data_IF_850968920211
#
_entry.id   IF_850968920211
#
_cell.length_a   1.000
_cell.length_b   1.000
_cell.length_c   1.000
_cell.angle_alpha   90.00
_cell.angle_beta   90.00
_cell.angle_gamma   90.00
#
_symmetry.space_group_name_H-M   'P 1'
#
loop_
_entity.id
_entity.type
_entity.pdbx_description
1 polymer ?
#
# COMPACT_ATOMS: atom_id res chain seq x y z
N UNK A 1 -18.50 6.26 -50.26
CA UNK A 1 -17.93 5.18 -49.73
C UNK A 1 -17.92 5.95 -48.35
N UNK A 2 -18.55 5.62 -47.08
CA UNK A 2 -18.32 5.61 -45.93
C UNK A 2 -17.19 5.44 -45.33
N UNK A 3 -15.75 6.16 -44.97
CA UNK A 3 -14.95 5.66 -44.47
C UNK A 3 -14.96 5.52 -43.00
N UNK A 4 -14.76 4.17 -42.63
CA UNK A 4 -14.78 3.59 -41.33
C UNK A 4 -13.59 4.08 -40.68
N UNK A 5 -14.06 5.17 -39.41
CA UNK A 5 -13.39 5.73 -38.71
C UNK A 5 -12.86 4.76 -37.70
N UNK A 6 -11.54 4.07 -37.61
CA UNK A 6 -10.96 3.15 -36.26
C UNK A 6 -10.91 3.94 -36.06
N UNK A 7 -11.37 4.13 -34.42
CA UNK A 7 -11.14 4.57 -33.16
C UNK A 7 -10.04 4.02 -32.44
N UNK A 8 -8.75 3.90 -32.74
CA UNK A 8 -7.69 3.04 -31.89
C UNK A 8 -8.17 3.78 -29.99
N UNK A 9 -8.59 3.09 -29.55
CA UNK A 9 -8.72 3.09 -28.11
C UNK A 9 -6.76 3.21 -27.93
N UNK A 10 -5.89 4.66 -27.86
CA UNK A 10 -4.79 4.31 -26.80
C UNK A 10 -5.38 4.14 -25.36
N UNK A 11 -4.98 2.38 -24.92
CA UNK A 11 -4.96 2.47 -24.06
C UNK A 11 -3.85 3.24 -23.26
N UNK A 12 -4.86 4.07 -22.11
CA UNK A 12 -3.85 4.78 -21.34
C UNK A 12 -3.00 4.40 -20.54
N UNK A 13 -1.66 3.87 -21.12
CA UNK A 13 -0.83 2.71 -20.06
C UNK A 13 -0.25 3.62 -18.63
N UNK A 14 -0.72 3.41 -17.65
CA UNK A 14 -0.27 4.34 -16.38
C UNK A 14 1.34 3.70 -15.98
N UNK A 15 1.93 4.68 -15.34
CA UNK A 15 3.43 3.52 -14.76
C UNK A 15 3.74 4.33 -12.92
N UNK A 16 3.59 3.35 -12.73
CA UNK A 16 3.45 3.57 -11.26
C UNK A 16 5.34 3.37 -10.72
N UNK A 17 5.52 4.19 -10.31
CA UNK A 17 6.98 4.28 -9.80
C UNK A 17 7.30 4.08 -8.41
N UNK A 18 8.10 3.41 -8.40
CA UNK A 18 8.11 3.13 -6.08
C UNK A 18 8.72 1.35 -6.18
N UNK A 19 8.87 1.29 -4.78
CA UNK A 19 9.20 -0.25 -4.07
C UNK A 19 7.75 -0.74 -4.01
N UNK A 20 7.96 -1.97 -4.16
CA UNK A 20 6.60 -3.01 -4.27
C UNK A 20 6.65 -2.60 -2.69
N UNK A 21 7.41 -3.13 -1.48
CA UNK A 21 7.35 -3.04 -0.15
C UNK A 21 6.89 -1.86 0.44
N UNK A 22 6.91 -1.02 0.07
CA UNK A 22 6.15 -0.08 -0.05
C UNK A 22 4.52 -0.14 0.57
N UNK A 23 4.07 0.60 1.69
CA UNK A 23 3.02 0.04 1.93
C UNK A 23 1.84 1.47 1.51
N UNK A 24 2.62 2.71 0.61
CA UNK A 24 2.09 3.22 -0.01
C UNK A 24 1.91 3.40 -1.83
N UNK A 25 2.99 2.29 -2.17
CA UNK A 25 3.03 1.89 -3.77
C UNK A 25 2.28 1.03 -3.55
N UNK A 26 1.79 -0.29 -2.97
CA UNK A 26 0.68 -1.12 -2.30
C UNK A 26 -0.65 -1.01 -2.60
N UNK A 27 -1.02 0.11 -1.46
CA UNK A 27 -2.08 1.39 -2.10
C UNK A 27 -2.72 1.32 -2.91
N UNK A 28 -1.37 1.97 -3.33
CA UNK A 28 -1.61 2.69 -5.23
C UNK A 28 -2.04 1.48 -6.52
N UNK A 29 -1.38 0.05 -5.95
CA UNK A 29 -1.41 -0.92 -6.94
C UNK A 29 -2.85 -1.58 -7.15
N UNK A 30 -3.31 -1.66 -5.69
CA UNK A 30 -4.62 -2.28 -5.60
C UNK A 30 -5.35 -1.09 -5.59
N UNK A 31 -5.45 -0.25 -5.21
CA UNK A 31 -6.39 1.07 -5.90
C UNK A 31 -6.81 0.82 -7.82
N UNK A 32 -5.39 0.57 -8.48
CA UNK A 32 -5.52 0.35 -9.55
C UNK A 32 -5.77 -0.50 -10.00
N UNK A 33 -5.52 -1.98 -9.64
CA UNK A 33 -5.96 -2.83 -9.94
C UNK A 33 -7.69 -3.32 -9.90
N UNK A 34 -8.54 -2.93 -8.54
CA UNK A 34 -9.71 -3.05 -8.25
C UNK A 34 -10.27 -1.91 -9.28
N UNK A 35 -9.47 -0.34 -9.76
CA UNK A 35 -10.67 0.03 -11.25
C UNK A 35 -10.28 -0.48 -12.23
N UNK A 36 -9.36 -1.75 -12.54
CA UNK A 36 -9.24 -1.98 -13.25
C UNK A 36 -8.80 -1.69 -14.54
N UNK A 37 -7.61 -0.73 -13.96
CA UNK A 37 -6.82 -0.07 -14.81
C UNK A 37 -5.44 -0.78 -14.86
N UNK A 38 -5.02 -0.75 -16.71
CA UNK A 38 -3.51 -1.51 -16.86
C UNK A 38 -2.89 0.11 -16.28
N UNK A 39 -1.44 -0.76 -16.01
CA UNK A 39 -0.45 0.11 -15.86
C UNK A 39 1.12 -0.44 -15.56
N UNK A 40 2.02 0.15 -16.09
CA UNK A 40 3.57 -0.58 -16.06
C UNK A 40 3.95 -0.44 -14.46
N UNK A 41 4.28 -1.41 -13.71
CA UNK A 41 5.35 -1.25 -12.57
C UNK A 41 7.03 -0.79 -12.80
N UNK A 42 7.30 0.16 -12.20
CA UNK A 42 8.67 0.56 -12.45
C UNK A 42 9.23 0.98 -11.08
N UNK A 43 10.41 0.02 -10.28
CA UNK A 43 11.03 -0.11 -9.60
C UNK A 43 11.86 1.12 -9.22
N UNK A 44 11.51 1.90 -7.94
CA UNK A 44 12.30 2.72 -7.61
C UNK A 44 12.57 2.95 -6.01
N UNK A 45 13.98 3.09 -5.46
CA UNK A 45 14.37 2.87 -4.73
C UNK A 45 14.01 4.57 -3.56
N UNK A 46 13.47 4.03 -2.25
CA UNK A 46 13.20 5.21 -1.74
C UNK A 46 14.08 6.17 -1.03
N UNK A 47 15.36 5.47 -1.17
CA UNK A 47 16.50 5.88 -0.31
C UNK A 47 17.25 6.71 -1.79
N UNK A 48 16.97 6.98 -3.28
CA UNK A 48 18.06 7.30 -4.21
C UNK A 48 16.96 8.79 -3.37
N UNK A 49 18.28 10.03 -3.92
CA UNK A 49 18.48 10.90 -3.73
C UNK A 49 18.69 11.92 -4.93
N UNK A 50 18.80 11.19 -6.27
CA UNK A 50 19.10 11.58 -7.72
C UNK A 50 18.37 12.70 -8.09
N UNK A 51 18.85 13.72 -8.48
CA UNK A 51 18.33 14.30 -9.59
C UNK A 51 17.15 14.82 -10.26
N UNK A 52 17.15 13.46 -10.78
CA UNK A 52 16.10 12.95 -11.73
C UNK A 52 14.78 12.00 -11.00
N UNK A 53 14.88 11.81 -9.44
CA UNK A 53 13.59 11.50 -8.47
C UNK A 53 13.50 12.41 -7.84
N UNK A 54 14.17 13.24 -7.44
CA UNK A 54 13.93 14.75 -7.00
C UNK A 54 12.65 15.56 -8.38
N UNK A 55 13.45 15.71 -9.76
CA UNK A 55 12.38 16.08 -10.37
C UNK A 55 11.10 15.57 -10.30
N UNK A 56 10.62 14.06 -10.17
CA UNK A 56 9.31 13.33 -10.11
C UNK A 56 8.81 13.57 -8.98
N UNK A 57 9.80 13.77 -7.66
CA UNK A 57 8.35 14.03 -6.56
C UNK A 57 9.78 14.57 -5.54
N UNK A 58 9.69 16.35 -5.68
CA UNK A 58 10.68 16.70 -4.89
C UNK A 58 10.57 16.70 -3.33
N UNK A 59 9.32 16.02 -2.59
CA UNK A 59 9.49 15.27 -1.37
C UNK A 59 10.95 13.92 -1.30
N UNK A 60 11.03 13.10 -2.65
CA UNK A 60 12.09 11.90 -2.34
C UNK A 60 10.79 10.95 -1.91
N UNK A 61 9.93 11.28 -2.29
CA UNK A 61 8.88 9.63 -1.54
C UNK A 61 8.28 9.46 -2.57
N UNK A 62 7.90 7.99 -2.21
CA UNK A 62 6.84 7.04 -3.35
C UNK A 62 5.71 6.77 -2.63
N UNK A 63 4.73 6.75 -3.80
CA UNK A 63 4.31 6.53 -4.72
C UNK A 63 4.56 7.90 -5.60
N UNK A 64 4.92 7.23 -7.00
CA UNK A 64 4.81 8.53 -8.24
C UNK A 64 4.33 7.48 -9.58
N UNK A 65 3.31 8.24 -9.55
CA UNK A 65 1.89 7.97 -10.72
C UNK A 65 2.40 9.10 -12.36
N UNK A 66 3.05 7.88 -13.14
CA UNK A 66 3.22 8.96 -14.61
C UNK A 66 1.88 8.45 -15.06
N UNK A 67 1.27 9.37 -16.53
CA UNK A 67 0.15 9.16 -17.53
C UNK A 67 1.16 9.06 -18.81
N UNK A 68 0.14 9.11 -19.72
CA UNK A 68 0.82 8.43 -21.16
C UNK A 68 1.47 10.00 -22.03
N UNK A 69 1.33 11.01 -21.19
CA UNK A 69 1.83 12.34 -21.46
C UNK A 69 2.60 12.89 -20.71
N UNK A 70 2.96 12.34 -19.83
CA UNK A 70 4.35 12.57 -19.33
C UNK A 70 4.15 13.49 -17.36
N UNK A 71 2.82 13.82 -17.69
CA UNK A 71 2.52 14.30 -16.35
C UNK A 71 2.48 13.21 -14.89
N UNK A 72 3.20 13.94 -14.20
CA UNK A 72 3.21 13.19 -12.65
C UNK A 72 2.59 13.52 -11.70
N UNK A 73 1.91 12.68 -11.05
CA UNK A 73 1.24 12.81 -9.78
C UNK A 73 1.82 11.85 -8.28
N UNK A 74 1.90 13.06 -7.77
CA UNK A 74 2.85 12.22 -6.62
C UNK A 74 1.75 12.16 -5.55
N UNK A 75 2.25 11.77 -4.36
CA UNK A 75 1.50 10.81 -2.78
C UNK A 75 0.07 10.00 -3.22
N UNK A 76 0.25 8.38 -2.51
CA UNK A 76 -0.75 8.02 -2.66
C UNK A 76 -2.13 8.22 -2.66
N UNK A 77 -2.52 9.40 -1.66
CA UNK A 77 -3.97 9.51 -1.56
C UNK A 77 -4.22 10.45 -2.73
N UNK A 78 -3.11 11.58 -2.72
CA UNK A 78 -3.85 12.52 -3.71
C UNK A 78 -4.39 11.39 -5.32
N UNK A 79 -2.74 10.40 -5.53
CA UNK A 79 -3.03 9.24 -6.50
C UNK A 79 -4.53 8.68 -6.67
N UNK A 80 -5.01 8.28 -5.55
CA UNK A 80 -6.32 7.65 -5.17
C UNK A 80 -7.43 8.08 -5.85
N UNK A 81 -7.39 9.45 -4.74
CA UNK A 81 -8.38 10.83 -5.34
C UNK A 81 -8.61 10.69 -6.93
N UNK A 82 -7.06 11.23 -7.39
CA UNK A 82 -7.10 11.96 -8.80
C UNK A 82 -7.78 11.20 -9.75
N UNK A 83 -7.31 9.30 -9.13
CA UNK A 83 -7.79 8.06 -10.31
C UNK A 83 -9.71 7.85 -9.92
N UNK A 84 -10.09 7.98 -8.68
CA UNK A 84 -11.78 8.25 -8.47
C UNK A 84 -12.22 8.91 -9.48
N UNK A 85 -11.78 9.93 -9.83
CA UNK A 85 -12.19 11.28 -10.35
C UNK A 85 -12.16 11.12 -11.87
N UNK A 86 -11.11 10.84 -11.81
CA UNK A 86 -11.18 10.08 -13.68
C UNK A 86 -11.75 9.06 -13.99
N UNK A 87 -11.43 7.95 -13.37
CA UNK A 87 -12.32 6.76 -13.46
C UNK A 87 -13.10 6.59 -12.28
N UNK A 88 -14.94 7.01 -12.38
CA UNK A 88 -15.54 6.78 -11.09
C UNK A 88 -16.07 5.60 -11.26
N UNK A 89 -15.90 4.84 -11.88
CA UNK A 89 -16.22 3.14 -11.60
C UNK A 89 -15.82 2.35 -12.09
N UNK A 90 -15.06 1.36 -10.95
CA UNK A 90 -16.04 1.60 -9.34
C UNK A 90 -15.45 2.24 -9.10
N UNK A 91 -16.44 2.52 -8.42
CA UNK A 91 -16.11 4.09 -6.41
C UNK A 91 -15.37 3.10 -5.88
N UNK A 92 -14.37 3.79 -5.34
CA UNK A 92 -13.44 3.48 -4.24
C UNK A 92 -13.75 3.83 -3.33
N UNK A 93 -14.31 5.31 -3.03
CA UNK A 93 -14.63 6.37 -2.32
C UNK A 93 -16.62 6.44 -2.10
N UNK A 94 -16.43 6.22 -0.98
CA UNK A 94 -18.13 6.06 -1.05
C UNK A 94 -18.64 7.36 -1.38
N UNK A 95 -20.04 7.45 -1.87
CA UNK A 95 -20.46 8.45 -2.65
C UNK A 95 -21.10 9.24 -1.38
N UNK A 96 -21.54 9.17 -0.43
CA UNK A 96 -22.49 9.52 0.58
C UNK A 96 -21.36 10.22 1.48
N UNK A 97 -21.33 11.39 2.08
CA UNK A 97 -19.99 12.14 2.68
C UNK A 97 -20.13 12.12 3.87
N UNK A 98 -20.68 10.74 4.54
CA UNK A 98 -20.45 11.00 5.89
C UNK A 98 -19.57 9.54 5.85
N UNK A 99 -19.86 8.60 5.21
CA UNK A 99 -19.26 7.68 4.74
C UNK A 99 -17.75 7.96 4.11
N UNK A 100 -17.92 8.81 3.39
CA UNK A 100 -16.50 9.42 2.63
C UNK A 100 -15.35 9.95 3.87
N UNK A 101 -16.11 10.65 4.75
CA UNK A 101 -15.27 11.14 5.60
C UNK A 101 -14.42 10.11 6.73
N UNK A 102 -15.82 9.07 7.09
CA UNK A 102 -15.20 8.07 7.64
C UNK A 102 -14.10 7.44 6.68
N UNK A 103 -14.24 7.23 5.56
CA UNK A 103 -13.25 6.03 4.88
C UNK A 103 -12.05 7.10 4.77
N UNK A 104 -12.00 8.33 4.48
CA UNK A 104 -10.73 9.40 4.52
C UNK A 104 -9.85 9.03 5.85
N UNK A 105 -10.59 9.03 7.37
CA UNK A 105 -10.44 8.77 8.36
C UNK A 105 -9.72 7.55 8.37
N UNK A 106 -10.32 6.19 8.16
CA UNK A 106 -9.36 4.54 8.04
C UNK A 106 -7.93 5.25 6.87
N UNK A 107 -8.18 5.78 5.56
CA UNK A 107 -7.18 6.30 4.93
C UNK A 107 -5.75 6.91 5.65
N UNK A 108 -6.25 7.74 6.38
CA UNK A 108 -5.40 8.80 7.18
C UNK A 108 -4.62 7.79 8.48
N UNK A 109 -5.56 7.32 9.29
CA UNK A 109 -4.97 6.66 10.08
C UNK A 109 -4.28 5.69 9.69
N UNK A 110 -4.57 4.66 8.73
CA UNK A 110 -3.52 3.71 7.94
C UNK A 110 -2.13 4.45 7.48
N UNK A 111 -2.13 5.65 7.30
CA UNK A 111 -1.07 6.09 6.39
C UNK A 111 0.29 7.04 7.57
N UNK A 112 -0.50 7.41 8.15
CA UNK A 112 0.11 8.06 9.67
C UNK A 112 0.25 6.97 11.07
N UNK A 113 -0.29 6.81 11.84
CA UNK A 113 -0.01 6.18 12.79
C UNK A 113 0.26 4.44 12.51
N UNK A 114 -0.48 3.36 11.76
CA UNK A 114 -0.49 2.73 11.54
C UNK A 114 0.53 2.01 11.00
N UNK A 115 1.33 3.34 9.83
CA UNK A 115 2.36 2.96 8.95
C UNK A 115 3.23 2.97 9.89
N UNK A 116 3.46 4.08 10.53
CA UNK A 116 4.50 4.65 11.87
C UNK A 116 4.92 3.00 12.51
N UNK A 117 3.65 2.66 12.83
CA UNK A 117 3.94 1.22 13.97
C UNK A 117 4.70 -0.22 13.08
N UNK A 118 4.13 -0.22 11.87
CA UNK A 118 4.07 -1.44 11.48
C UNK A 118 5.58 -1.45 10.29
N UNK A 119 5.95 -0.25 10.16
CA UNK A 119 6.72 0.36 9.19
C UNK A 119 8.35 -0.20 10.24
N UNK A 120 8.15 0.65 11.86
CA UNK A 120 9.27 0.28 12.26
C UNK A 120 9.52 -1.06 12.56
N UNK A 121 8.49 -1.89 12.81
CA UNK A 121 8.52 -3.22 12.97
C UNK A 121 9.19 -4.10 12.02
N UNK A 122 8.70 -3.66 10.57
CA UNK A 122 9.84 -4.01 9.18
C UNK A 122 10.39 -3.24 9.32
N UNK A 123 11.38 -2.59 9.60
CA UNK A 123 12.79 -1.63 9.87
C UNK A 123 13.59 -2.66 10.92
N UNK A 124 13.06 -3.46 12.05
CA UNK A 124 13.91 -3.73 12.75
C UNK A 124 13.99 -5.00 12.70
N UNK A 125 13.26 -5.61 11.99
CA UNK A 125 13.19 -6.84 11.48
C UNK A 125 14.23 -6.88 10.00
N UNK A 126 13.65 -6.36 9.35
CA UNK A 126 14.62 -6.25 7.42
C UNK A 126 15.67 -5.33 7.74
N UNK A 127 15.41 -3.87 7.74
CA UNK A 127 16.52 -3.32 7.22
C UNK A 127 17.66 -3.02 8.63
N UNK A 128 17.32 -2.95 9.41
CA UNK A 128 18.42 -2.74 10.26
C UNK A 128 19.63 -3.77 10.48
N UNK A 129 18.95 -5.60 10.05
CA UNK A 129 20.14 -6.37 10.19
C UNK A 129 20.93 -6.39 8.93
N UNK A 130 20.19 -5.94 7.51
CA UNK A 130 20.66 -6.26 6.46
C UNK A 130 22.00 -5.50 6.46
N UNK A 131 22.03 -3.33 6.80
CA UNK A 131 22.56 -2.70 7.01
C UNK A 131 23.96 -2.43 8.28
N UNK A 132 23.56 -3.68 9.44
CA UNK A 132 23.92 -3.84 10.63
C UNK A 132 25.30 -4.85 10.58
N UNK A 133 24.51 -5.98 9.78
CA UNK A 133 25.56 -7.15 9.87
C UNK A 133 24.87 -8.20 11.17
N UNK A 134 24.34 -7.43 11.70
CA UNK A 134 23.83 -8.23 12.94
C UNK A 134 22.37 -8.69 13.14
N UNK A 135 22.11 -10.04 13.56
CA UNK A 135 20.77 -10.42 13.90
C UNK A 135 19.69 -9.36 13.84
N UNK A 136 18.26 -9.45 13.90
CA UNK A 136 17.39 -8.84 14.49
C UNK A 136 17.29 -9.05 16.18
N UNK A 137 17.18 -7.95 16.48
CA UNK A 137 17.14 -7.89 18.40
C UNK A 137 15.40 -8.19 18.79
N UNK A 138 15.23 -9.46 18.78
CA UNK A 138 13.54 -9.94 19.26
C UNK A 138 13.24 -9.32 20.48
N UNK A 139 14.08 -9.43 21.34
CA UNK A 139 13.62 -8.43 22.75
C UNK A 139 13.42 -7.37 22.43
N UNK A 140 13.83 -6.63 21.72
CA UNK A 140 13.76 -4.78 21.40
C UNK A 140 12.24 -4.93 20.86
N UNK A 141 12.22 -5.82 20.24
CA UNK A 141 11.46 -5.41 19.03
C UNK A 141 10.04 -5.97 19.66
N UNK A 142 10.47 -7.07 20.57
CA UNK A 142 8.88 -7.39 21.47
C UNK A 142 8.43 -5.94 22.70
N UNK A 143 9.38 -6.05 23.07
CA UNK A 143 9.54 -4.37 23.65
C UNK A 143 8.64 -3.13 22.91
N UNK A 144 8.75 -3.21 21.91
CA UNK A 144 8.21 -1.98 20.68
C UNK A 144 6.96 -3.16 20.82
N UNK A 145 6.69 -3.70 20.13
CA UNK A 145 5.06 -4.56 20.10
C UNK A 145 4.49 -4.25 21.50
N UNK A 146 4.73 -4.58 22.46
CA UNK A 146 3.83 -4.79 23.29
C UNK A 146 3.75 -3.54 24.23
N UNK A 147 4.75 -2.84 23.84
CA UNK A 147 4.08 -1.13 24.15
C UNK A 147 2.98 -0.37 23.30
N UNK A 148 3.13 -0.74 21.69
CA UNK A 148 2.66 0.27 20.92
C UNK A 148 1.47 -0.40 20.01
N UNK A 149 1.24 -1.97 19.90
CA UNK A 149 -0.42 -2.36 19.54
C UNK A 149 -0.94 -2.70 20.17
N UNK A 150 -1.20 -2.63 21.39
CA UNK A 150 -2.57 -2.71 22.12
C UNK A 150 -3.36 -1.40 22.01
N UNK A 151 -2.75 -0.08 21.75
CA UNK A 151 -4.20 1.03 21.40
C UNK A 151 -4.11 0.93 20.05
N UNK A 152 -3.58 0.74 19.11
CA UNK A 152 -3.81 0.45 17.17
C UNK A 152 -3.87 -0.70 17.13
N UNK A 153 -4.01 -1.70 17.72
CA UNK A 153 -5.04 -2.69 17.00
C UNK A 153 -5.88 -3.53 18.04
N UNK A 154 -5.89 -2.82 19.28
CA UNK A 154 -6.96 -3.08 19.86
C UNK A 154 -8.18 -2.11 19.34
N UNK A 155 -7.73 -0.82 18.86
CA UNK A 155 -8.86 0.15 18.12
C UNK A 155 -9.17 -0.70 17.07
N UNK A 156 -8.34 -1.31 16.20
CA UNK A 156 -8.71 -1.89 15.00
C UNK A 156 -9.90 -2.91 15.05
N UNK A 157 -9.28 -3.87 16.43
CA UNK A 157 -10.09 -5.19 16.78
C UNK A 157 -11.52 -4.72 17.02
N UNK A 158 -11.97 -3.38 17.56
CA UNK A 158 -12.90 -2.69 18.52
C UNK A 158 -13.61 -2.51 17.33
N UNK A 159 -13.23 -2.27 15.84
CA UNK A 159 -14.33 -1.46 14.72
C UNK A 159 -14.20 -2.88 13.66
N UNK A 160 -13.18 -3.72 13.98
CA UNK A 160 -13.56 -4.98 12.71
C UNK A 160 -14.68 -5.03 12.37
N UNK A 161 -14.83 -5.34 11.14
CA UNK A 161 -16.27 -6.00 10.71
C UNK A 161 -16.61 -7.41 10.55
N UNK A 162 -17.15 -8.32 10.96
CA UNK A 162 -17.28 -9.63 11.13
C UNK A 162 -17.07 -10.47 9.53
N UNK A 163 -17.77 -10.07 8.46
CA UNK A 163 -17.86 -10.10 6.87
C UNK A 163 -17.62 -9.16 6.28
N UNK A 164 -17.78 -7.77 6.70
CA UNK A 164 -17.68 -6.97 5.21
C UNK A 164 -16.59 -5.95 5.40
N UNK A 165 -16.79 -4.66 4.73
CA UNK A 165 -15.30 -3.55 4.84
C UNK A 165 -16.01 -2.82 5.83
N UNK A 166 -14.78 -2.16 6.58
CA UNK A 166 -14.44 -1.22 7.35
C UNK A 166 -15.63 -0.36 7.32
N UNK A 167 -16.02 0.31 6.15
CA UNK A 167 -16.71 0.99 5.72
C UNK A 167 -18.24 0.81 5.61
N UNK A 168 -19.05 0.74 5.97
CA UNK A 168 -20.60 0.56 5.59
C UNK A 168 -20.96 -0.23 4.34
N UNK A 169 -20.12 -1.77 4.50
CA UNK A 169 -20.30 -2.29 3.52
C UNK A 169 -19.41 -2.11 2.69
N UNK A 170 -18.82 -1.33 2.13
CA UNK A 170 -18.28 -0.12 0.37
C UNK A 170 -16.92 -0.88 1.19
N UNK A 171 -16.46 -1.73 0.06
CA UNK A 171 -15.07 -1.83 -0.22
C UNK A 171 -14.24 -0.55 -0.74
N UNK A 172 -13.45 -0.46 -0.35
CA UNK A 172 -12.62 0.49 -0.88
C UNK A 172 -11.59 1.29 -0.49
N UNK A 173 -11.27 2.71 -0.30
CA UNK A 173 -9.61 3.21 -0.25
C UNK A 173 -9.31 2.74 1.35
N UNK A 174 -10.49 2.61 2.67
CA UNK A 174 -10.01 2.36 3.71
C UNK A 174 -9.40 1.17 3.92
N UNK A 175 -10.23 0.17 2.97
CA UNK A 175 -9.77 -1.86 3.16
C UNK A 175 -8.91 -1.79 2.63
N UNK A 176 -7.81 -0.83 2.03
CA UNK A 176 -7.14 -0.76 0.57
C UNK A 176 -6.28 -0.30 1.68
N UNK A 177 -6.05 0.82 2.30
CA UNK A 177 -4.74 1.46 2.95
C UNK A 177 -4.74 0.69 4.24
N UNK A 178 -5.40 0.47 5.37
CA UNK A 178 -5.65 -0.65 6.42
C UNK A 178 -4.39 -1.76 6.22
N UNK A 179 -5.38 -2.83 4.71
CA UNK A 179 -4.43 -4.22 4.03
C UNK A 179 -3.14 -3.66 3.93
N UNK A 180 -2.86 -3.06 3.04
CA UNK A 180 -1.44 -2.51 2.51
C UNK A 180 -0.26 -1.66 3.43
N UNK A 181 -0.47 -1.53 4.74
CA UNK A 181 -0.08 -1.52 5.57
C UNK A 181 0.33 -2.60 6.48
N UNK A 182 -0.66 -3.44 7.08
CA UNK A 182 -0.50 -4.07 7.44
C UNK A 182 0.76 -5.38 7.17
N UNK A 183 0.44 -5.55 5.46
CA UNK A 183 1.24 -6.51 4.87
C UNK A 183 2.82 -5.96 4.83
N UNK A 184 3.05 -5.22 6.31
CA UNK A 184 4.77 -4.73 6.31
C UNK A 184 5.03 -5.74 7.50
N UNK A 185 4.09 -6.22 8.22
CA UNK A 185 4.12 -7.12 9.51
C UNK A 185 4.28 -8.77 8.62
N UNK A 186 3.78 -9.22 7.30
CA UNK A 186 3.79 -10.37 6.81
C UNK A 186 5.71 -10.66 6.36
N UNK A 187 5.66 -9.29 5.48
CA UNK A 187 6.82 -9.50 5.27
C UNK A 187 8.05 -9.33 6.05
N UNK A 188 8.01 -8.92 7.28
CA UNK A 188 8.95 -8.60 8.26
C UNK A 188 8.96 -10.22 8.74
N UNK A 189 8.06 -11.06 8.29
CA UNK A 189 8.09 -12.84 8.81
C UNK A 189 7.50 -12.50 10.37
N UNK A 190 6.74 -11.50 10.59
CA UNK A 190 6.26 -11.03 12.43
C UNK A 190 4.38 -10.69 12.27
N UNK A 191 3.90 -11.83 11.24
CA UNK A 191 2.59 -11.79 11.25
C UNK A 191 1.64 -10.79 12.56
N UNK A 192 0.68 -10.50 12.43
CA UNK A 192 -0.24 -9.79 13.46
C UNK A 192 -1.00 -11.33 14.08
N UNK A 193 -0.79 -10.93 15.74
CA UNK A 193 -1.41 -12.02 16.44
C UNK A 193 -3.12 -12.65 16.37
N UNK A 194 -3.14 -13.54 15.49
CA UNK A 194 -4.33 -13.35 15.69
C UNK A 194 -5.12 -14.18 17.02
N UNK A 195 -4.43 -14.91 18.09
CA UNK A 195 -5.04 -15.06 19.53
C UNK A 195 -5.54 -13.85 19.80
N UNK A 196 -4.96 -12.77 19.40
CA UNK A 196 -5.15 -11.62 20.54
C UNK A 196 -5.84 -10.66 19.89
N UNK A 197 -5.71 -10.88 18.31
CA UNK A 197 -7.19 -9.49 17.58
C UNK A 197 -7.56 -10.64 16.30
N UNK A 198 -8.25 -11.56 16.85
CA UNK A 198 -9.08 -12.23 16.08
C UNK A 198 -9.81 -11.75 14.78
N UNK A 199 -10.59 -10.42 14.82
CA UNK A 199 -11.81 -9.86 14.09
C UNK A 199 -10.65 -9.16 13.22
N UNK A 200 -9.92 -8.45 13.36
CA UNK A 200 -9.32 -7.47 12.52
C UNK A 200 -8.50 -8.52 12.04
N UNK A 201 -7.91 -9.53 12.69
CA UNK A 201 -7.11 -10.45 11.28
C UNK A 201 -7.47 -11.14 10.36
N UNK A 202 -8.96 -11.99 10.80
CA UNK A 202 -9.86 -12.06 9.77
C UNK A 202 -10.15 -11.26 8.39
N UNK A 203 -10.43 -9.79 9.04
CA UNK A 203 -10.86 -8.71 8.61
C UNK A 203 -9.95 -8.58 7.04
N UNK A 204 -8.20 -8.38 7.57
CA UNK A 204 -7.03 -8.29 7.22
C UNK A 204 -6.57 -9.63 6.09
N UNK A 205 -6.99 -10.52 6.21
CA UNK A 205 -6.83 -11.66 5.54
C UNK A 205 -7.80 -11.72 4.70
N UNK A 206 -9.10 -11.63 4.56
CA UNK A 206 -10.39 -11.04 3.50
C UNK A 206 -9.53 -10.25 2.71
N UNK A 207 -9.71 -9.22 2.91
CA UNK A 207 -9.10 -8.30 1.86
C UNK A 207 -7.90 -8.78 1.41
N UNK A 208 -6.80 -8.94 2.13
CA UNK A 208 -5.42 -9.20 1.31
C UNK A 208 -5.47 -10.66 0.29
N UNK A 209 -6.53 -11.54 0.49
CA UNK A 209 -6.67 -12.46 -0.16
C UNK A 209 -7.31 -11.96 -1.32
N UNK A 210 -7.80 -10.43 -2.05
CA UNK A 210 -8.40 -10.33 -3.08
C UNK A 210 -6.86 -10.22 -4.07
N UNK A 211 -8.25 -10.95 -5.49
CA UNK A 211 -7.14 -10.87 -6.68
C UNK A 211 -6.17 -9.62 -6.83
N UNK A 212 -6.46 -8.85 -6.53
CA UNK A 212 -5.69 -7.10 -7.19
C UNK A 212 -5.18 -7.06 -5.74
N UNK A 213 -4.95 -7.58 -4.45
CA UNK A 213 -3.95 -7.79 -3.72
C UNK A 213 -2.52 -8.77 -3.57
N UNK A 214 -3.17 -9.34 -4.45
CA UNK A 214 -2.47 -10.85 -4.46
C UNK A 214 -1.64 -10.74 -5.82
N UNK A 215 -1.91 -9.65 -6.57
CA UNK A 215 -1.10 -9.59 -7.85
C UNK A 215 0.16 -9.09 -7.32
N UNK A 216 0.62 -7.95 -6.59
CA UNK A 216 1.86 -7.24 -6.22
C UNK A 216 2.51 -8.45 -5.37
N UNK A 217 2.04 -9.89 -4.55
CA UNK A 217 2.42 -10.64 -3.63
C UNK A 217 4.20 -10.77 -4.45
N UNK A 218 3.82 -11.77 -5.40
CA UNK A 218 5.25 -11.81 -6.28
C UNK A 218 6.60 -10.47 -6.44
N UNK A 219 5.09 -9.89 -6.34
CA UNK A 219 7.11 -7.93 -6.59
C UNK A 219 7.43 -8.20 -5.76
N UNK A 220 6.66 -8.32 -4.61
CA UNK A 220 6.91 -7.84 -2.39
C UNK A 220 7.88 -8.83 -2.62
N UNK A 221 8.21 -10.57 -3.16
CA UNK A 221 8.66 -11.25 -2.11
C UNK A 221 10.12 -11.19 -2.72
N UNK A 222 9.96 -11.15 -4.41
CA UNK A 222 11.00 -10.72 -5.24
C UNK A 222 12.01 -9.51 -4.46
N UNK A 223 11.27 -8.65 -4.70
CA UNK A 223 12.37 -7.37 -3.75
C UNK A 223 12.38 -7.40 -2.41
N UNK A 224 12.07 -7.95 -1.50
CA UNK A 224 12.17 -8.32 0.15
C UNK A 224 13.36 -9.75 -0.24
N UNK A 225 13.43 -10.35 -1.10
CA UNK A 225 14.63 -11.52 -0.90
C UNK A 225 15.50 -10.93 -1.56
N UNK A 226 15.56 -9.54 -2.88
CA UNK A 226 16.86 -9.30 -3.26
C UNK A 226 17.44 -8.24 -2.30
N UNK A 227 16.68 -7.87 -1.77
CA UNK A 227 17.27 -6.70 -0.42
C UNK A 227 17.67 -7.38 0.78
N UNK A 228 17.29 -8.88 1.20
CA UNK A 228 18.15 -9.33 1.65
C UNK A 228 19.58 -9.94 1.66
N UNK A 229 19.56 -10.31 -0.11
CA UNK A 229 20.42 -10.88 -0.27
C UNK A 229 21.48 -9.71 -0.71
N UNK A 230 21.82 -8.86 -1.22
CA UNK A 230 22.26 -7.44 -2.21
C UNK A 230 22.60 -6.71 -1.00
N UNK A 231 21.51 -6.02 -0.04
CA UNK A 231 21.64 -5.16 0.60
C UNK A 231 20.79 -3.50 0.23
N UNK A 232 20.91 -4.04 -1.54
CA UNK A 232 19.96 -2.95 -2.16
C UNK A 232 18.61 -3.30 -2.57
N UNK A 233 18.35 -2.12 -3.17
CA UNK A 233 16.59 -2.57 -3.53
C UNK A 233 16.98 -2.78 -5.56
N UNK A 234 15.54 -3.76 -5.13
CA UNK A 234 16.16 -4.31 -7.00
C UNK A 234 16.39 -3.10 -8.37
N UNK A 235 16.76 -3.30 -8.83
CA UNK A 235 16.90 -2.52 -9.86
C UNK A 235 15.64 -2.46 -11.53
#
# INVERSE_FOLDING_TARGET
MMGRHVIILEVLIYILHGAATSPFVRKTWIFLKEKGLEFEHRQLDPLDKSERFLSMNPLGRIPVLEEADGNLISDSSVICDYLENVHPSPGLYPADNRSRAKALWFEEYADTLLTQICAQVFWMHIIIPIRSGKPADLSEINAFRDKNYPDVFGYLESVAPDDSSIVDNHFGIADISLASTVRLLDLAGAPLDADRWPRFNDYYQRVISRPSAKSIIDEELFATDVFRTTGDAPK
#
